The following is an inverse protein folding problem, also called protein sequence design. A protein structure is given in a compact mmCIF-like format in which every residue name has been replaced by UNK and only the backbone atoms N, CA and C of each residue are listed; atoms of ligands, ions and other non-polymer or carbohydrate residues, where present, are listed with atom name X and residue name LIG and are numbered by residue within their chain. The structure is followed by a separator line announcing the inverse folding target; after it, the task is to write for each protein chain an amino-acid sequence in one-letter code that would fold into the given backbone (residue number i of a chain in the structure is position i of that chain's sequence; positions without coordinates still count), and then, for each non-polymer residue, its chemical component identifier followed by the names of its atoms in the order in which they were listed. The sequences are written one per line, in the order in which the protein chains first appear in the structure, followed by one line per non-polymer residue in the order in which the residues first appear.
data_IF_815329298147
#
_entry.id   IF_815329298147
#
_cell.length_a   1.000
_cell.length_b   1.000
_cell.length_c   1.000
_cell.angle_alpha   90.00
_cell.angle_beta   90.00
_cell.angle_gamma   90.00
#
_symmetry.space_group_name_H-M   'P 1'
#
loop_
_entity.id
_entity.type
_entity.pdbx_description
1 polymer ?
#
# COMPACT_ATOMS: atom_id res chain seq x y z
N UNK A 1 -14.65 -1.92 -17.79
CA UNK A 1 -13.10 -2.42 -17.79
C UNK A 1 -12.71 -0.75 -17.78
N UNK A 2 -11.63 -0.67 -16.66
CA UNK A 2 -11.08 0.72 -16.74
C UNK A 2 -9.82 0.11 -16.93
N UNK A 3 -9.24 1.80 -17.83
CA UNK A 3 -7.81 1.27 -18.64
C UNK A 3 -7.06 2.31 -17.16
N UNK A 4 -6.05 1.36 -16.63
CA UNK A 4 -5.12 2.27 -15.49
C UNK A 4 -3.83 1.98 -16.27
N UNK A 5 -2.96 3.25 -16.27
CA UNK A 5 -1.37 3.26 -16.07
C UNK A 5 -0.92 3.02 -14.62
N UNK A 6 0.41 3.24 -14.64
CA UNK A 6 1.64 2.65 -13.45
C UNK A 6 2.64 3.85 -13.84
N UNK A 7 2.90 4.31 -13.44
CA UNK A 7 4.09 5.36 -12.90
C UNK A 7 5.09 4.76 -11.77
N UNK A 8 6.03 4.08 -12.24
CA UNK A 8 6.96 3.64 -11.40
C UNK A 8 6.92 1.98 -11.39
N UNK A 9 7.31 1.24 -11.88
CA UNK A 9 7.64 -0.36 -11.90
C UNK A 9 8.78 -1.02 -10.90
N UNK A 10 8.80 -0.12 -9.97
CA UNK A 10 9.42 -0.76 -8.86
C UNK A 10 8.55 -1.70 -8.05
N UNK A 11 8.58 -2.20 -6.57
CA UNK A 11 8.17 -2.96 -5.94
C UNK A 11 6.99 -3.11 -5.71
N UNK A 12 6.37 -1.84 -5.66
CA UNK A 12 4.56 -1.43 -5.54
C UNK A 12 4.17 -1.66 -7.00
N UNK A 13 4.27 -1.09 -8.05
CA UNK A 13 4.10 -0.98 -9.39
C UNK A 13 3.90 -2.20 -10.07
N UNK A 14 5.06 -3.37 -9.53
CA UNK A 14 4.86 -4.44 -10.27
C UNK A 14 3.49 -5.59 -9.70
N UNK A 15 3.47 -5.48 -7.90
CA UNK A 15 2.48 -6.17 -7.26
C UNK A 15 1.09 -5.36 -8.09
N UNK A 16 0.47 -4.28 -7.75
CA UNK A 16 0.04 -3.56 -8.32
C UNK A 16 -0.54 -4.38 -9.98
N UNK A 17 0.73 -4.65 -10.51
CA UNK A 17 0.27 -5.07 -12.01
C UNK A 17 0.16 -6.37 -11.91
N UNK A 18 0.37 -7.24 -11.16
CA UNK A 18 0.41 -8.42 -11.00
C UNK A 18 -1.09 -8.88 -10.53
N UNK A 19 -1.58 -8.32 -9.43
CA UNK A 19 -2.98 -8.13 -8.95
C UNK A 19 -3.54 -7.63 -9.46
N UNK A 20 -3.57 -6.58 -10.55
CA UNK A 20 -4.69 -6.26 -11.18
C UNK A 20 -5.21 -7.21 -12.25
N UNK A 21 -4.69 -8.71 -12.63
CA UNK A 21 -4.64 -9.30 -13.70
C UNK A 21 -5.62 -10.51 -12.73
N UNK A 22 -6.11 -10.24 -11.27
CA UNK A 22 -7.17 -10.88 -10.77
C UNK A 22 -8.58 -9.89 -10.78
N UNK A 23 -8.47 -8.79 -11.49
CA UNK A 23 -9.41 -7.99 -11.28
C UNK A 23 -9.86 -8.05 -12.27
N UNK A 24 -11.07 -8.18 -13.45
CA UNK A 24 -11.73 -7.85 -14.59
C UNK A 24 -12.23 -6.70 -14.98
N UNK A 25 -12.15 -6.06 -14.16
CA UNK A 25 -12.83 -4.76 -14.33
C UNK A 25 -11.41 -3.56 -14.65
N UNK A 26 -10.31 -4.00 -14.10
CA UNK A 26 -9.43 -3.14 -14.42
C UNK A 26 -8.50 -3.71 -15.47
N UNK A 27 -7.64 -2.91 -16.44
CA UNK A 27 -7.03 -3.41 -17.23
C UNK A 27 -5.45 -2.53 -17.10
N UNK A 28 -4.55 -2.89 -17.15
CA UNK A 28 -2.65 -1.95 -16.89
C UNK A 28 -3.08 -2.00 -18.68
N UNK A 29 -3.01 -0.50 -19.29
CA UNK A 29 -2.13 -0.50 -20.58
C UNK A 29 -1.18 0.27 -20.38
N UNK A 30 -0.50 0.56 -19.78
CA UNK A 30 0.48 1.69 -20.13
C UNK A 30 1.29 1.65 -18.59
N UNK A 31 2.63 1.62 -19.15
CA UNK A 31 3.43 1.78 -17.41
C UNK A 31 4.53 2.94 -17.63
N UNK A 32 5.03 3.66 -17.09
CA UNK A 32 6.40 4.59 -16.94
C UNK A 32 7.51 4.07 -15.90
N UNK A 33 8.23 3.52 -16.30
CA UNK A 33 9.81 3.81 -15.05
C UNK A 33 10.82 4.15 -16.50
N UNK A 34 11.68 5.59 -16.06
CA UNK A 34 12.64 5.73 -16.46
C UNK A 34 13.95 5.39 -16.34
N UNK A 35 14.13 4.61 -15.34
CA UNK A 35 15.19 4.01 -14.90
C UNK A 35 15.65 2.37 -15.15
N UNK A 36 14.27 1.90 -15.75
CA UNK A 36 14.06 0.31 -15.92
C UNK A 36 13.89 0.05 -17.48
N UNK A 37 14.87 -0.48 -18.12
CA UNK A 37 14.89 -0.94 -19.91
C UNK A 37 14.07 -2.20 -20.02
N UNK A 38 13.44 -2.44 -20.79
CA UNK A 38 12.12 -3.38 -21.41
C UNK A 38 12.44 -4.28 -21.04
N UNK A 39 13.68 -5.04 -21.21
CA UNK A 39 13.96 -6.58 -21.07
C UNK A 39 14.39 -6.76 -19.75
N UNK A 40 14.69 -5.49 -19.33
CA UNK A 40 14.67 -5.79 -17.59
C UNK A 40 13.18 -5.90 -16.67
N UNK A 41 12.22 -5.02 -17.11
CA UNK A 41 11.07 -4.80 -16.93
C UNK A 41 10.35 -6.64 -16.85
N UNK A 42 10.76 -7.23 -18.18
CA UNK A 42 10.01 -8.07 -18.56
C UNK A 42 10.82 -9.47 -17.54
N UNK A 43 11.98 -9.21 -16.85
CA UNK A 43 13.01 -9.94 -15.83
C UNK A 43 12.07 -10.04 -14.95
N UNK A 44 12.03 -8.40 -14.25
CA UNK A 44 11.21 -7.83 -12.99
C UNK A 44 10.24 -8.66 -12.98
N UNK A 45 9.30 -8.66 -13.79
CA UNK A 45 8.32 -9.35 -13.33
C UNK A 45 7.99 -10.85 -13.38
N UNK A 46 8.30 -11.52 -14.23
CA UNK A 46 8.82 -12.96 -14.26
C UNK A 46 9.33 -13.83 -12.61
N UNK A 47 10.29 -12.59 -12.10
CA UNK A 47 10.52 -13.13 -11.24
C UNK A 47 11.10 -12.13 -9.78
N UNK A 48 10.49 -12.86 -8.89
CA UNK A 48 10.23 -11.95 -7.46
C UNK A 48 10.66 -13.14 -6.30
N UNK A 49 11.46 -12.45 -5.19
CA UNK A 49 12.36 -12.92 -4.37
C UNK A 49 11.24 -13.37 -3.35
N UNK A 50 9.73 -12.25 -2.88
CA UNK A 50 8.60 -12.73 -2.23
C UNK A 50 7.53 -13.43 -3.12
N UNK A 51 7.08 -13.13 -3.56
CA UNK A 51 6.15 -13.81 -4.89
C UNK A 51 5.82 -14.81 -5.85
N UNK A 52 7.50 -15.37 -5.76
CA UNK A 52 8.06 -16.00 -6.35
C UNK A 52 7.86 -15.73 -7.89
N UNK A 53 8.14 -16.89 -8.79
CA UNK A 53 7.97 -16.49 -10.52
C UNK A 53 6.21 -15.98 -11.22
N UNK A 54 6.19 -15.52 -11.68
CA UNK A 54 5.28 -14.60 -12.18
C UNK A 54 4.34 -16.44 -12.55
N UNK A 55 3.18 -16.30 -12.45
CA UNK A 55 1.82 -17.42 -13.30
C UNK A 55 1.53 -16.88 -14.60
N UNK A 56 2.16 -17.01 -16.03
CA UNK A 56 1.89 -17.15 -16.74
C UNK A 56 2.96 -16.00 -17.98
N UNK A 57 2.81 -15.92 -19.05
CA UNK A 57 4.13 -15.61 -19.94
C UNK A 57 4.01 -13.60 -20.38
N UNK A 58 5.02 -13.71 -20.24
CA UNK A 58 5.88 -12.53 -19.82
C UNK A 58 7.36 -12.00 -21.24
N UNK A 59 7.05 -11.29 -22.34
CA UNK A 59 7.48 -11.13 -23.36
C UNK A 59 8.04 -9.48 -23.51
N UNK A 60 8.45 -9.23 -24.85
CA UNK A 60 9.08 -8.14 -24.68
C UNK A 60 8.96 -8.09 -26.59
N UNK A 61 7.84 -7.18 -26.91
CA UNK A 61 7.50 -7.00 -28.73
C UNK A 61 7.40 -5.96 -28.86
N UNK A 62 7.87 -5.43 -30.09
CA UNK A 62 7.67 -3.99 -30.74
C UNK A 62 7.78 -2.77 -29.93
N UNK A 63 8.84 -2.79 -29.00
CA UNK A 63 8.72 -1.46 -28.01
C UNK A 63 7.92 -1.92 -26.83
N UNK A 64 6.94 -2.92 -26.82
CA UNK A 64 5.61 -3.10 -25.39
C UNK A 64 6.37 -4.33 -24.92
N UNK A 65 5.66 -3.99 -23.36
CA UNK A 65 5.43 -5.31 -22.70
C UNK A 65 4.29 -6.07 -22.88
N UNK A 66 4.52 -7.46 -23.19
CA UNK A 66 3.26 -8.14 -23.52
C UNK A 66 3.25 -9.53 -22.34
N UNK A 67 1.99 -9.60 -21.91
CA UNK A 67 1.74 -10.12 -20.30
C UNK A 67 0.94 -11.16 -20.83
N UNK A 68 0.53 -11.94 -20.82
CA UNK A 68 -0.68 -13.28 -21.48
C UNK A 68 -1.23 -13.05 -22.66
N UNK A 69 -0.21 -12.33 -23.58
CA UNK A 69 -0.87 -11.83 -25.06
C UNK A 69 -1.43 -10.45 -24.92
N UNK A 70 -1.45 -9.88 -23.77
CA UNK A 70 -2.06 -7.98 -24.10
C UNK A 70 -0.40 -7.73 -24.08
N UNK A 71 -0.81 -6.77 -24.79
CA UNK A 71 0.38 -6.17 -25.35
C UNK A 71 0.13 -4.46 -24.18
N UNK A 72 1.40 -4.10 -23.33
CA UNK A 72 0.81 -2.56 -22.55
C UNK A 72 1.88 -1.95 -22.98
N UNK A 73 1.82 -0.72 -23.15
CA UNK A 73 3.03 0.23 -23.42
C UNK A 73 3.24 0.97 -22.45
N UNK A 74 4.91 1.03 -23.07
CA UNK A 74 6.51 1.65 -22.22
C UNK A 74 6.52 2.98 -22.35
N UNK A 75 6.08 3.49 -20.90
CA UNK A 75 7.29 4.91 -21.28
C UNK A 75 8.43 5.01 -20.11
N UNK A 76 9.35 5.96 -20.59
CA UNK A 76 10.26 6.40 -20.06
C UNK A 76 10.81 7.53 -19.20
N UNK A 77 9.53 7.91 -19.25
CA UNK A 77 9.51 9.77 -19.29
C UNK A 77 9.83 10.09 -17.13
N UNK A 78 10.79 10.80 -17.06
CA UNK A 78 11.24 11.09 -15.68
C UNK A 78 9.96 12.49 -15.36
N UNK A 79 9.07 13.52 -16.15
CA UNK A 79 8.88 14.61 -15.59
C UNK A 79 6.97 13.69 -16.19
N UNK A 80 6.45 13.92 -15.19
CA UNK A 80 5.30 13.01 -15.13
C UNK A 80 3.81 14.01 -16.45
N UNK A 81 4.30 15.35 -16.23
CA UNK A 81 3.08 15.59 -17.36
C UNK A 81 3.92 15.05 -18.70
N UNK A 82 4.95 14.95 -19.50
CA UNK A 82 5.58 14.16 -20.49
C UNK A 82 4.85 12.45 -20.92
N UNK A 83 4.58 12.24 -19.83
CA UNK A 83 4.22 10.62 -19.94
C UNK A 83 2.53 10.64 -20.81
N UNK A 84 2.19 10.45 -22.47
CA UNK A 84 1.01 10.36 -23.19
C UNK A 84 0.40 9.05 -22.43
N UNK A 85 -0.18 9.75 -21.63
CA UNK A 85 -1.28 8.68 -20.94
C UNK A 85 -2.65 8.53 -21.97
N UNK A 86 -3.10 9.94 -22.47
CA UNK A 86 -3.83 9.47 -23.27
C UNK A 86 -3.82 8.64 -24.58
N UNK A 87 -2.65 8.47 -25.21
CA UNK A 87 -2.17 7.64 -25.87
C UNK A 87 -2.62 6.55 -25.85
N UNK A 88 -2.47 5.69 -25.05
CA UNK A 88 -2.53 4.24 -24.08
C UNK A 88 -3.82 4.47 -23.73
N UNK A 89 -4.66 5.41 -23.59
CA UNK A 89 -6.29 5.30 -23.13
C UNK A 89 -5.69 5.06 -21.61
N UNK A 90 -4.82 5.03 -21.49
CA UNK A 90 -4.82 5.01 -19.36
C UNK A 90 -5.67 7.15 -18.73
N UNK A 91 -6.94 6.26 -18.43
CA UNK A 91 -7.61 6.62 -17.97
C UNK A 91 -7.54 7.66 -16.15
N UNK A 92 -6.64 6.12 -15.38
CA UNK A 92 -6.62 5.98 -13.85
C UNK A 92 -5.23 6.46 -14.07
N UNK A 93 -3.95 6.79 -13.21
CA UNK A 93 -2.74 6.39 -12.80
C UNK A 93 -2.44 5.99 -11.62
N UNK A 94 -2.08 4.91 -11.22
CA UNK A 94 -1.45 4.63 -9.82
C UNK A 94 0.21 5.33 -9.88
N UNK A 95 0.44 6.08 -8.89
CA UNK A 95 1.71 6.39 -8.99
C UNK A 95 2.37 5.56 -7.56
N UNK A 96 3.09 4.61 -8.11
CA UNK A 96 3.89 3.68 -7.44
C UNK A 96 5.68 4.44 -7.24
N UNK A 97 6.02 5.64 -7.93
CA UNK A 97 7.36 6.23 -7.33
C UNK A 97 7.54 6.68 -5.98
N UNK A 98 7.02 6.75 -5.15
CA UNK A 98 6.76 7.54 -3.69
C UNK A 98 7.33 8.84 -3.73
N UNK A 99 7.32 9.79 -5.16
CA UNK A 99 8.27 11.01 -5.02
C UNK A 99 6.84 11.92 -5.54
N UNK A 100 5.79 11.93 -6.47
CA UNK A 100 4.65 12.51 -6.47
C UNK A 100 3.83 12.39 -5.46
N UNK A 101 3.83 12.74 -4.26
CA UNK A 101 3.09 12.23 -3.26
C UNK A 101 1.92 13.83 -2.78
N UNK A 102 1.83 14.82 -3.04
CA UNK A 102 1.09 15.98 -3.23
C UNK A 102 0.52 15.80 -4.28
N UNK A 103 -0.68 16.98 -4.51
CA UNK A 103 -2.11 17.74 -4.96
C UNK A 103 -0.94 17.79 -6.70
N UNK A 104 0.00 19.04 -6.08
CA UNK A 104 0.43 19.61 -6.90
C UNK A 104 1.43 18.81 -8.18
N UNK A 105 2.39 17.91 -7.24
CA UNK A 105 3.18 16.93 -8.01
C UNK A 105 2.35 15.79 -8.91
N UNK A 106 1.10 15.11 -8.51
CA UNK A 106 0.66 14.04 -9.04
C UNK A 106 -0.42 14.79 -10.06
N UNK A 107 -0.82 16.13 -9.83
CA UNK A 107 -1.69 16.88 -11.03
C UNK A 107 -0.78 16.80 -12.24
N UNK A 108 0.64 16.57 -12.69
CA UNK A 108 1.55 16.91 -13.14
C UNK A 108 0.97 15.25 -14.45
N UNK A 109 0.57 14.25 -13.68
CA UNK A 109 -0.35 13.08 -15.00
C UNK A 109 -1.48 13.52 -15.87
N UNK A 110 -2.12 14.70 -14.69
CA UNK A 110 -3.59 15.48 -15.68
C UNK A 110 -2.91 15.72 -16.89
N UNK A 111 -1.71 15.90 -17.01
CA UNK A 111 -1.47 17.19 -18.63
C UNK A 111 -1.29 16.04 -19.70
N UNK A 112 -0.79 14.60 -19.25
CA UNK A 112 -0.53 13.29 -20.17
C UNK A 112 -1.97 12.90 -20.34
N UNK A 113 -2.87 13.09 -20.02
CA UNK A 113 -4.62 12.72 -20.04
C UNK A 113 -4.92 12.03 -19.09
N UNK A 114 -3.84 11.73 -18.15
CA UNK A 114 -4.61 10.77 -17.00
C UNK A 114 -6.43 12.08 -16.82
N UNK A 115 -7.13 11.05 -16.06
CA UNK A 115 -8.18 11.76 -15.26
C UNK A 115 -8.15 11.87 -13.50
N UNK A 116 -7.80 10.69 -13.48
CA UNK A 116 -7.54 10.75 -11.92
C UNK A 116 -6.41 9.76 -11.64
N UNK A 117 -5.45 10.08 -10.50
CA UNK A 117 -4.16 9.82 -9.88
C UNK A 117 -4.59 9.08 -8.49
N UNK A 118 -4.37 7.98 -8.36
CA UNK A 118 -4.03 7.17 -6.86
C UNK A 118 -2.44 7.04 -6.72
N UNK A 119 -2.27 7.84 -5.69
CA UNK A 119 -0.81 7.78 -5.12
C UNK A 119 -0.96 6.79 -3.81
N UNK A 120 0.54 5.48 -4.61
CA UNK A 120 0.18 4.62 -3.47
C UNK A 120 1.18 4.99 -2.28
N UNK A 121 0.96 5.82 -1.98
CA UNK A 121 1.98 6.41 -0.42
C UNK A 121 0.77 7.55 -0.04
N UNK A 122 1.27 7.66 1.63
CA UNK A 122 0.97 8.59 2.18
C UNK A 122 0.91 9.94 1.75
N UNK A 123 -0.35 11.19 1.01
CA UNK A 123 0.25 12.33 0.61
C UNK A 123 -0.32 13.30 2.05
N UNK A 124 0.39 14.68 1.89
CA UNK A 124 0.41 15.73 2.75
C UNK A 124 -0.73 16.28 2.51
N UNK A 125 -1.49 16.22 1.66
CA UNK A 125 -2.68 17.78 1.02
C UNK A 125 -3.62 16.95 0.30
N UNK A 126 -3.05 15.78 -0.71
CA UNK A 126 -4.83 14.71 -1.26
C UNK A 126 -5.79 14.13 -0.13
N UNK A 127 -6.44 14.00 -0.36
CA UNK A 127 -7.37 13.13 0.41
C UNK A 127 -7.02 11.89 0.31
N UNK A 128 -6.97 11.15 1.86
CA UNK A 128 -6.92 9.88 2.02
C UNK A 128 -7.77 8.66 1.96
N UNK A 129 -8.14 7.57 1.42
CA UNK A 129 -8.79 6.51 1.54
C UNK A 129 -8.69 5.17 1.82
N UNK A 130 -9.15 4.93 2.55
CA UNK A 130 -8.82 3.19 3.28
C UNK A 130 -10.23 2.37 3.34
N UNK A 131 -10.21 1.17 2.46
CA UNK A 131 -10.55 0.40 2.06
C UNK A 131 -11.89 -0.40 3.59
N UNK A 132 -12.90 -0.18 3.60
CA UNK A 132 -13.48 -0.41 4.84
C UNK A 132 -13.96 0.73 5.81
N UNK A 133 -12.94 1.85 5.51
CA UNK A 133 -13.09 2.86 6.02
C UNK A 133 -13.79 3.64 6.39
N UNK A 134 -13.42 4.79 4.75
CA UNK A 134 -13.89 6.43 4.60
C UNK A 134 -14.19 6.23 3.09
N UNK A 135 -14.45 5.16 2.56
CA UNK A 135 -15.03 5.03 1.05
C UNK A 135 -16.13 5.69 0.29
N UNK A 136 -17.36 5.75 1.98
CA UNK A 136 -17.95 6.29 1.48
C UNK A 136 -18.32 8.06 1.38
N UNK A 137 -17.16 8.56 2.05
CA UNK A 137 -16.82 9.93 1.75
C UNK A 137 -16.18 10.52 0.33
N UNK A 138 -15.92 9.39 -0.50
CA UNK A 138 -15.22 9.91 -1.36
C UNK A 138 -15.85 10.99 -2.28
N UNK A 139 -14.80 11.78 -3.04
CA UNK A 139 -15.69 12.39 -4.10
C UNK A 139 -15.06 12.50 -5.38
N UNK A 140 -16.41 12.01 -6.11
CA UNK A 140 -15.47 11.94 -7.79
C UNK A 140 -15.01 13.17 -8.22
N UNK A 141 -15.16 14.54 -7.31
CA UNK A 141 -14.83 15.68 -8.12
C UNK A 141 -13.16 15.83 -7.56
N UNK A 142 -12.60 15.01 -6.83
CA UNK A 142 -11.27 14.81 -6.68
C UNK A 142 -10.38 14.10 -7.72
N UNK A 143 -9.77 14.78 -8.38
CA UNK A 143 -8.87 14.01 -9.46
C UNK A 143 -7.29 13.50 -8.90
N UNK A 144 -7.13 14.05 -7.76
CA UNK A 144 -6.01 13.38 -7.42
C UNK A 144 -6.48 12.77 -5.22
N UNK A 145 -5.76 11.29 -5.14
CA UNK A 145 -6.47 10.61 -4.20
C UNK A 145 -4.96 10.00 -3.64
N UNK A 146 -5.18 9.46 -2.23
CA UNK A 146 -4.14 8.72 -1.93
C UNK A 146 -4.99 7.12 -1.28
N UNK A 147 -4.02 6.40 -1.50
CA UNK A 147 -4.49 5.02 -0.70
C UNK A 147 -3.95 5.00 0.99
N UNK A 148 -3.21 5.82 1.19
CA UNK A 148 -2.72 6.14 2.53
C UNK A 148 -1.17 4.88 2.40
N UNK A 149 -0.67 4.76 3.44
CA UNK A 149 0.06 3.60 3.80
C UNK A 149 -0.36 1.99 4.25
N UNK A 150 0.74 1.15 4.03
CA UNK A 150 0.41 0.18 4.44
C UNK A 150 0.06 -0.42 6.14
N UNK A 151 1.13 0.41 6.61
CA UNK A 151 0.63 0.50 8.14
C UNK A 151 -0.52 1.17 8.40
N UNK A 152 -1.32 2.59 7.75
CA UNK A 152 -2.63 2.93 7.76
C UNK A 152 -3.68 1.95 7.61
N UNK A 153 -3.47 1.19 6.32
CA UNK A 153 -4.14 0.18 5.59
C UNK A 153 -4.49 -0.87 6.66
N UNK A 154 -3.37 -1.35 7.38
CA UNK A 154 -3.48 -2.50 8.44
C UNK A 154 -4.40 -1.79 9.89
N UNK A 155 -3.92 -0.32 10.51
CA UNK A 155 -4.38 -0.57 11.13
C UNK A 155 -5.76 0.62 11.16
N UNK A 156 -6.11 0.96 10.26
CA UNK A 156 -7.63 1.98 10.15
C UNK A 156 -8.63 0.95 10.66
N UNK A 157 -8.57 -0.56 9.63
CA UNK A 157 -9.97 -1.18 9.70
C UNK A 157 -9.59 -1.89 11.18
N UNK A 158 -8.93 -2.18 11.55
CA UNK A 158 -9.05 -2.45 13.69
C UNK A 158 -9.24 -1.55 14.51
N UNK A 159 -8.48 -0.30 14.28
CA UNK A 159 -9.04 0.74 14.95
C UNK A 159 -10.53 0.98 14.34
N UNK A 160 -11.01 0.97 13.72
CA UNK A 160 -12.70 0.98 13.76
C UNK A 160 -13.20 0.22 14.13
N UNK A 161 -12.97 -0.88 14.15
CA UNK A 161 -14.00 -1.88 15.01
C UNK A 161 -13.96 -1.72 16.53
N UNK A 162 -12.64 -1.37 16.81
CA UNK A 162 -12.67 -1.27 18.34
C UNK A 162 -13.44 0.25 18.68
N UNK A 163 -13.08 1.26 18.13
CA UNK A 163 -13.79 2.61 18.14
C UNK A 163 -15.56 2.48 17.83
N UNK A 164 -15.87 1.82 17.08
CA UNK A 164 -17.40 1.59 16.79
C UNK A 164 -17.81 1.12 17.92
N UNK A 165 -17.52 0.08 18.07
CA UNK A 165 -18.34 -0.66 19.24
C UNK A 165 -17.83 -0.39 20.44
N UNK A 166 -16.30 -0.35 21.48
CA UNK A 166 -15.84 -0.10 22.40
C UNK A 166 -15.65 1.53 22.79
N UNK A 167 -15.41 2.08 22.02
CA UNK A 167 -14.68 3.92 21.84
C UNK A 167 -13.58 3.52 22.26
N UNK A 168 -12.63 4.04 21.48
CA UNK A 168 -11.32 4.75 21.80
C UNK A 168 -11.04 6.02 22.20
N UNK A 169 -10.27 5.78 23.84
CA UNK A 169 -10.25 7.04 24.18
C UNK A 169 -8.80 7.42 23.80
N UNK A 170 -7.73 6.64 23.86
CA UNK A 170 -6.25 7.24 23.25
C UNK A 170 -5.50 5.91 23.00
N UNK A 171 -4.45 5.58 22.31
CA UNK A 171 -4.12 4.32 21.73
C UNK A 171 -2.38 4.99 21.55
N UNK A 172 -1.35 3.63 21.77
CA UNK A 172 0.07 3.50 20.94
C UNK A 172 -0.29 2.92 19.90
N UNK A 173 0.16 2.76 19.05
CA UNK A 173 0.45 1.72 18.22
C UNK A 173 2.20 1.63 17.99
N UNK A 174 2.58 0.37 18.04
CA UNK A 174 3.91 0.00 16.93
C UNK A 174 3.65 -1.16 16.32
N UNK A 175 4.66 -0.74 15.16
CA UNK A 175 4.54 -1.29 13.92
C UNK A 175 5.93 -1.90 14.12
N UNK A 176 6.03 -3.40 13.77
CA UNK A 176 7.07 -4.18 14.00
C UNK A 176 7.25 -4.70 11.92
N UNK A 177 7.86 -3.82 10.94
CA UNK A 177 7.92 -3.46 9.74
C UNK A 177 8.71 -4.33 9.33
N UNK A 178 8.21 -4.96 7.81
CA UNK A 178 9.31 -5.16 7.19
C UNK A 178 10.29 -4.48 6.76
N UNK A 179 11.50 -4.78 5.98
CA UNK A 179 12.61 -3.89 5.08
C UNK A 179 11.91 -3.42 3.69
N UNK A 180 12.22 -2.05 3.34
CA UNK A 180 11.73 -1.13 2.10
C UNK A 180 12.82 -0.79 1.31
N UNK A 181 12.60 -0.50 0.10
CA UNK A 181 13.51 -0.47 -0.61
C UNK A 181 14.50 1.02 -0.40
N UNK A 182 14.26 1.86 0.27
CA UNK A 182 14.78 2.84 1.29
C UNK A 182 16.14 1.93 1.75
N UNK A 183 15.49 1.33 2.53
CA UNK A 183 16.89 0.99 3.82
C UNK A 183 18.29 0.43 2.64
N UNK A 184 19.47 0.58 3.42
CA UNK A 184 20.90 -0.34 2.86
C UNK A 184 20.98 -1.56 3.04
N UNK A 185 21.57 -2.36 2.02
CA UNK A 185 21.42 -3.52 2.38
C UNK A 185 23.17 -3.91 3.22
N UNK A 186 24.18 -2.83 3.19
CA UNK A 186 25.44 -2.84 4.62
C UNK A 186 25.49 -1.08 4.35
N UNK A 187 26.08 -0.81 5.95
CA UNK A 187 26.06 0.27 6.61
C UNK A 187 26.80 1.39 5.39
N UNK A 188 25.68 2.60 5.06
CA UNK A 188 26.33 3.80 4.18
C UNK A 188 25.88 5.04 4.68
N UNK A 189 26.12 5.76 4.15
CA UNK A 189 25.81 7.26 3.91
C UNK A 189 23.96 7.35 3.83
N UNK A 190 23.37 8.15 5.04
CA UNK A 190 22.26 8.22 4.50
C UNK A 190 21.62 9.46 5.19
N UNK A 191 21.55 10.91 4.48
CA UNK A 191 21.91 12.48 5.15
C UNK A 191 20.77 12.48 5.89
N UNK A 192 19.63 11.93 5.65
CA UNK A 192 18.25 12.45 6.30
C UNK A 192 17.31 11.69 7.42
N UNK A 193 18.25 10.20 7.23
CA UNK A 193 17.85 9.07 8.65
C UNK A 193 19.19 8.45 8.62
N UNK A 194 20.21 8.47 9.40
CA UNK A 194 21.04 7.80 9.25
C UNK A 194 21.08 6.20 10.57
N UNK A 195 19.61 6.26 10.90
CA UNK A 195 19.53 4.39 11.09
C UNK A 195 18.76 3.91 9.61
N UNK A 196 18.68 4.63 8.39
CA UNK A 196 18.01 4.08 7.77
C UNK A 196 19.25 3.91 6.78
N UNK A 197 20.28 4.40 6.59
CA UNK A 197 21.36 3.96 6.27
C UNK A 197 21.98 2.45 7.47
N UNK A 198 22.15 1.93 8.15
CA UNK A 198 22.29 0.54 8.29
C UNK A 198 22.00 -0.65 7.84
N UNK A 199 22.49 -1.24 7.98
CA UNK A 199 22.14 -2.96 7.49
C UNK A 199 21.11 -3.57 7.80
N UNK A 200 20.05 -3.73 6.97
CA UNK A 200 18.97 -3.49 7.31
C UNK A 200 18.50 -5.50 7.89
N UNK A 201 19.69 -6.23 6.95
CA UNK A 201 19.42 -7.14 7.52
C UNK A 201 19.61 -7.93 8.86
N UNK A 202 20.70 -6.98 9.83
CA UNK A 202 21.75 -7.06 10.64
C UNK A 202 21.15 -6.71 12.26
N UNK A 203 19.99 -5.87 11.90
CA UNK A 203 19.18 -4.92 12.94
C UNK A 203 17.83 -4.90 13.06
N UNK A 204 17.61 -4.61 14.06
CA UNK A 204 16.09 -3.93 14.28
C UNK A 204 16.62 -2.45 14.66
N UNK A 205 15.82 -1.55 13.99
CA UNK A 205 16.08 -0.21 13.06
C UNK A 205 14.60 0.39 13.65
N UNK A 206 14.89 1.36 14.73
CA UNK A 206 13.73 2.42 15.01
C UNK A 206 13.69 3.48 14.02
N UNK A 207 12.08 3.52 13.65
CA UNK A 207 12.25 4.60 12.64
C UNK A 207 10.46 5.76 13.10
N UNK A 208 10.77 6.87 12.35
CA UNK A 208 9.48 7.31 12.96
C UNK A 208 8.05 6.86 11.98
N UNK A 209 6.98 7.00 12.29
CA UNK A 209 6.31 6.43 11.30
C UNK A 209 5.07 7.40 11.78
N UNK A 210 3.86 8.34 10.20
CA UNK A 210 2.94 8.81 10.55
C UNK A 210 1.35 8.41 10.48
N UNK A 211 1.83 6.59 10.55
CA UNK A 211 0.38 6.05 10.14
C UNK A 211 -0.59 6.31 10.98
N UNK A 212 -0.22 6.63 12.63
CA UNK A 212 -1.41 6.54 13.56
C UNK A 212 -1.89 7.61 13.29
N UNK A 213 -1.20 8.80 13.07
CA UNK A 213 -2.01 10.00 12.67
C UNK A 213 -2.42 10.31 11.62
N UNK A 214 -2.37 8.96 10.17
CA UNK A 214 -3.12 8.83 9.38
C UNK A 214 -4.73 8.29 9.32
N UNK A 215 -4.60 7.52 10.74
CA UNK A 215 -5.99 7.04 10.93
C UNK A 215 -7.03 7.83 11.34
N UNK A 216 -6.54 9.37 11.90
CA UNK A 216 -7.11 10.45 11.91
C UNK A 216 -7.90 11.07 10.85
N UNK A 217 -6.86 10.79 10.01
CA UNK A 217 -7.59 11.48 8.49
C UNK A 217 -8.43 10.56 8.05
N UNK A 218 -8.54 9.71 8.13
CA UNK A 218 -9.28 8.29 7.80
C UNK A 218 -11.02 8.35 8.57
N UNK A 219 -10.58 8.42 9.87
CA UNK A 219 -11.56 7.84 10.84
C UNK A 219 -11.50 9.68 11.84
N UNK A 220 -12.16 10.50 11.48
CA UNK A 220 -12.23 12.10 12.10
C UNK A 220 -12.22 11.40 13.43
N UNK A 221 -13.22 10.93 14.04
CA UNK A 221 -13.35 10.87 15.64
C UNK A 221 -12.02 10.30 16.32
N UNK A 222 -10.97 9.81 15.36
CA UNK A 222 -9.66 9.01 16.10
C UNK A 222 -8.86 10.30 16.08
N UNK A 223 -9.06 11.97 15.74
CA UNK A 223 -8.04 12.33 15.28
C UNK A 223 -7.04 12.83 16.68
N UNK A 224 -6.18 12.81 16.86
CA UNK A 224 -5.10 13.01 17.76
C UNK A 224 -5.48 11.92 18.64
N UNK A 225 -5.79 11.02 19.16
CA UNK A 225 -6.21 10.00 19.91
C UNK A 225 -5.25 8.82 20.07
N UNK A 226 -4.28 8.46 18.48
CA UNK A 226 -3.64 7.89 18.61
C UNK A 226 -1.97 8.40 17.77
N UNK A 227 -1.27 7.46 18.61
CA UNK A 227 -0.06 7.97 18.42
C UNK A 227 1.31 6.63 18.36
N UNK A 228 1.94 6.72 17.92
CA UNK A 228 3.02 5.46 17.00
C UNK A 228 4.54 5.64 17.02
N UNK A 229 4.69 4.42 16.61
CA UNK A 229 6.37 3.98 16.64
C UNK A 229 6.79 2.65 15.64
N UNK A 230 7.89 2.95 14.80
CA UNK A 230 7.80 1.83 14.02
C UNK A 230 9.62 1.01 14.32
N UNK A 231 9.59 -0.05 14.14
CA UNK A 231 10.85 -1.43 14.20
C UNK A 231 10.81 -1.52 12.77
N UNK A 232 11.99 -2.12 12.33
CA UNK A 232 12.71 -2.38 11.09
C UNK A 232 12.82 -3.30 11.65
N UNK A 233 12.93 -4.83 11.36
CA UNK A 233 13.57 -6.15 11.08
C UNK A 233 13.96 -6.86 9.98
N UNK A 234 14.76 -7.67 9.68
CA UNK A 234 15.38 -8.26 8.98
C UNK A 234 14.37 -9.12 8.36
N UNK A 235 12.54 -8.64 7.96
CA UNK A 235 11.66 -9.73 6.88
C UNK A 235 11.19 -8.73 5.52
N UNK A 236 11.16 -9.73 4.52
CA UNK A 236 10.91 -8.98 3.10
C UNK A 236 9.79 -8.38 3.21
N UNK A 237 8.87 -9.24 3.70
CA UNK A 237 7.42 -9.18 3.71
C UNK A 237 6.65 -9.09 4.88
N UNK A 238 5.37 -8.95 5.29
CA UNK A 238 4.36 -8.52 5.81
C UNK A 238 4.99 -8.24 7.17
N UNK A 239 4.48 -7.05 7.77
CA UNK A 239 4.59 -6.29 8.95
C UNK A 239 3.13 -6.37 9.84
N UNK A 240 3.69 -6.50 11.41
CA UNK A 240 2.85 -6.83 11.91
C UNK A 240 2.98 -5.30 12.62
N UNK A 241 1.20 -4.91 13.24
CA UNK A 241 0.90 -3.86 14.04
C UNK A 241 0.45 -4.51 15.31
N UNK A 242 0.72 -3.71 16.26
CA UNK A 242 0.38 -3.98 17.78
C UNK A 242 -0.13 -2.62 18.26
N UNK A 243 -1.17 -3.08 18.33
CA UNK A 243 -2.43 -1.79 19.17
C UNK A 243 -2.79 -1.40 20.47
N UNK A 244 -2.19 -0.71 21.26
CA UNK A 244 -2.67 -0.94 22.97
C UNK A 244 -2.99 0.42 22.96
N UNK A 245 -4.81 0.45 23.58
CA UNK A 245 -5.81 1.41 23.52
C UNK A 245 -6.12 1.28 25.00
N UNK A 246 -6.75 2.21 25.23
CA UNK A 246 -7.54 2.78 26.25
C UNK A 246 -9.10 3.05 26.06
N UNK A 247 -10.57 1.70 26.21
CA UNK A 247 -11.26 2.06 25.59
C UNK A 247 -12.80 2.84 26.86
N UNK A 248 -13.68 2.83 26.13
CA UNK A 248 -14.37 3.76 27.12
C UNK A 248 -15.56 3.10 27.86
N UNK A 249 -15.87 1.86 26.94
CA UNK A 249 -16.72 0.85 27.37
C UNK A 249 -15.52 -0.49 27.55
N UNK A 250 -16.00 -0.57 28.62
CA UNK A 250 -15.45 -1.84 29.48
C UNK A 250 -15.32 -3.68 28.56
N UNK A 251 -14.52 -4.38 28.06
CA UNK A 251 -14.62 -5.40 27.09
C UNK A 251 -13.72 -6.57 27.69
N UNK A 252 -13.88 -7.32 27.85
CA UNK A 252 -13.10 -9.31 27.73
C UNK A 252 -12.74 -8.83 26.40
N UNK A 253 -11.50 -9.55 26.77
CA UNK A 253 -10.54 -10.12 25.52
C UNK A 253 -11.66 -11.07 24.47
N UNK A 254 -12.54 -11.76 25.01
CA UNK A 254 -13.43 -12.67 24.05
C UNK A 254 -14.53 -11.85 23.50
N UNK A 255 -15.17 -10.57 24.24
CA UNK A 255 -16.10 -10.06 23.75
C UNK A 255 -15.07 -9.00 22.23
N UNK A 256 -14.20 -8.87 22.48
CA UNK A 256 -13.22 -7.85 21.30
C UNK A 256 -12.92 -8.68 20.37
N UNK A 257 -12.49 -9.95 20.55
CA UNK A 257 -12.42 -11.43 19.42
C UNK A 257 -13.31 -11.43 18.69
N UNK A 258 -15.07 -11.70 19.31
CA UNK A 258 -15.78 -11.73 18.76
C UNK A 258 -16.52 -10.41 17.76
N UNK A 259 -16.73 -9.51 18.56
CA UNK A 259 -16.61 -8.38 17.04
C UNK A 259 -15.55 -8.36 15.87
N UNK A 260 -14.68 -8.59 16.36
CA UNK A 260 -13.26 -8.35 15.49
C UNK A 260 -13.95 -9.46 14.14
N UNK A 261 -14.13 -10.36 15.24
CA UNK A 261 -14.43 -12.13 13.54
C UNK A 261 -15.27 -11.49 12.91
N UNK A 262 -16.64 -10.84 13.84
CA UNK A 262 -18.14 -10.30 13.30
C UNK A 262 -17.82 -9.42 12.42
N UNK A 263 -17.17 -8.89 12.40
CA UNK A 263 -16.85 -7.49 11.69
C UNK A 263 -15.87 -8.18 10.03
N UNK A 264 -15.12 -9.50 10.26
CA UNK A 264 -14.43 -9.56 9.22
C UNK A 264 -15.15 -10.78 8.56
N UNK A 265 -15.99 -11.28 8.80
CA UNK A 265 -17.36 -11.82 8.16
C UNK A 265 -18.27 -11.31 7.37
N UNK A 266 -19.13 -10.13 7.80
CA UNK A 266 -19.32 -8.90 7.54
C UNK A 266 -18.88 -8.11 6.87
N UNK A 267 -18.86 -6.81 7.12
CA UNK A 267 -19.20 -4.89 6.73
C UNK A 267 -17.38 -5.14 5.90
N UNK A 268 -16.62 -5.80 6.92
CA UNK A 268 -14.97 -5.93 6.94
C UNK A 268 -14.61 -6.69 5.72
N UNK A 269 -15.81 -7.63 5.42
CA UNK A 269 -15.04 -8.73 4.54
C UNK A 269 -14.21 -9.04 3.30
N UNK A 270 -13.03 -9.56 2.46
CA UNK A 270 -12.39 -9.61 2.35
C UNK A 270 -10.98 -8.22 2.65
N UNK A 271 -11.27 -7.68 3.83
CA UNK A 271 -10.65 -6.16 4.03
C UNK A 271 -9.76 -6.91 5.51
N UNK A 272 -10.34 -6.96 5.88
CA UNK A 272 -10.09 -7.63 7.17
C UNK A 272 -10.33 -8.91 7.80
N UNK A 273 -9.14 -9.48 7.58
CA UNK A 273 -9.18 -11.51 8.10
C UNK A 273 -8.97 -11.37 9.77
N UNK A 274 -9.18 -12.77 10.11
CA UNK A 274 -8.96 -12.98 11.02
C UNK A 274 -8.87 -14.69 11.38
N UNK A 275 -7.47 -14.72 12.41
CA UNK A 275 -7.46 -16.14 12.43
C UNK A 275 -6.94 -16.66 14.48
N UNK A 276 -7.31 -17.72 14.47
CA UNK A 276 -7.08 -18.10 15.69
C UNK A 276 -5.63 -19.16 15.55
N UNK A 277 -5.22 -19.56 14.86
CA UNK A 277 -4.16 -20.36 14.43
C UNK A 277 -2.77 -19.55 15.16
N UNK A 278 -1.66 -20.41 15.25
CA UNK A 278 -0.54 -20.33 15.53
C UNK A 278 -0.01 -19.98 14.21
N UNK A 279 0.02 -18.35 13.94
CA UNK A 279 0.93 -18.06 12.91
C UNK A 279 2.00 -17.32 13.08
N UNK A 280 2.66 -17.38 12.03
CA UNK A 280 3.98 -16.31 11.77
C UNK A 280 3.87 -15.06 10.29
N UNK A 281 4.19 -14.10 10.39
CA UNK A 281 4.19 -13.71 9.58
C UNK A 281 4.12 -13.81 8.11
N UNK A 282 5.15 -14.89 7.74
CA UNK A 282 5.46 -15.53 6.66
C UNK A 282 4.43 -16.25 5.93
N UNK A 283 3.44 -17.00 6.64
CA UNK A 283 2.11 -17.47 6.35
C UNK A 283 1.14 -16.59 5.74
N UNK A 284 0.92 -15.04 5.63
CA UNK A 284 0.17 -14.35 5.34
C UNK A 284 1.43 -13.61 3.69
N UNK A 285 2.22 -14.61 3.38
CA UNK A 285 2.65 -13.62 2.15
C UNK A 285 1.85 -14.30 1.11
N UNK A 286 1.27 -13.22 0.01
CA UNK A 286 0.57 -13.30 -0.94
C UNK A 286 -1.10 -13.10 -0.37
N UNK A 287 -1.51 -12.87 0.85
CA UNK A 287 -3.01 -12.94 1.12
C UNK A 287 -3.28 -11.46 0.93
N UNK A 288 -4.27 -11.76 -0.01
CA UNK A 288 -5.41 -10.13 -0.27
C UNK A 288 -5.89 -9.10 1.18
N UNK A 289 -6.06 -9.52 2.05
CA UNK A 289 -6.54 -8.91 3.25
C UNK A 289 -5.46 -7.70 3.79
N UNK A 290 -6.00 -6.10 3.54
CA UNK A 290 -5.68 -5.28 4.23
C UNK A 290 -4.73 -5.26 5.44
N UNK A 291 -5.64 -6.09 5.91
CA UNK A 291 -5.32 -5.96 7.80
C UNK A 291 -5.57 -7.68 8.30
N UNK A 292 -5.02 -8.27 8.63
CA UNK A 292 -5.33 -9.99 9.56
C UNK A 292 -5.24 -9.72 10.87
N UNK A 293 -6.31 -10.04 12.03
CA UNK A 293 -6.22 -9.87 13.27
C UNK A 293 -5.57 -11.26 13.75
N UNK A 294 -4.55 -11.59 14.43
CA UNK A 294 -4.63 -12.60 15.51
C UNK A 294 -4.60 -12.84 16.76
N UNK A 295 -5.90 -13.26 16.54
CA UNK A 295 -6.14 -13.61 17.91
C UNK A 295 -5.94 -14.65 19.09
N UNK A 296 -4.46 -14.76 19.00
CA UNK A 296 -3.58 -15.65 19.61
C UNK A 296 -2.47 -15.19 20.15
N UNK A 297 -2.11 -13.42 19.63
CA UNK A 297 -1.20 -13.36 19.39
C UNK A 297 -0.75 -12.24 21.03
#
# INVERSE_FOLDING_TARGET
MVNVGINGFGRIGRIVFRNSLNHPDTDVVAVNDPFIDLDYMVYMLKYDSTHGRFDGEVSARDGKLVVNGRSIHVYAEKDPSNIPWSESGALYVVDSTGVFKSIEKASAHLKGGARKVVVSAPSEDAPMYVCGCNLDSYNPSENIVSNASCTTNCLAPLAKVIHDKFGIVEGLMSTVHATTATQKTVDGPSSKDWRGGRAAGANIIPSSTGAAKAVGKVIPSLNGKLTGMAFRVPTIDVSVVDLTVRIEKSASYDEIKAEIKRASENELKGILGYTEDEVVSQDFVGDNHSSIFDAKA
#
